data_IF_162249987466
#
_entry.id   IF_162249987466
#
_cell.length_a   1.000
_cell.length_b   1.000
_cell.length_c   1.000
_cell.angle_alpha   90.00
_cell.angle_beta   90.00
_cell.angle_gamma   90.00
#
_symmetry.space_group_name_H-M   'P 1'
#
loop_
_entity.id
_entity.type
_entity.pdbx_description
1 polymer ?
#
# COMPACT_ATOMS: atom_id res chain seq x y z
N UNK A 1 25.94 -34.30 -11.59
CA UNK A 1 25.89 -32.85 -10.38
C UNK A 1 24.80 -33.23 -9.55
N UNK A 2 24.71 -33.20 -8.34
CA UNK A 2 23.46 -33.72 -7.36
C UNK A 2 22.18 -32.35 -7.45
N UNK A 3 21.33 -32.82 -8.15
CA UNK A 3 20.02 -32.24 -7.29
C UNK A 3 19.93 -31.30 -6.84
N UNK A 4 18.93 -30.03 -7.00
CA UNK A 4 18.11 -29.01 -6.35
C UNK A 4 16.88 -29.01 -7.14
N UNK A 5 15.61 -29.48 -6.92
CA UNK A 5 14.40 -29.16 -7.57
C UNK A 5 13.84 -29.31 -6.21
N UNK A 6 13.77 -28.27 -5.30
CA UNK A 6 12.97 -27.58 -4.51
C UNK A 6 11.64 -27.09 -5.52
N UNK A 7 10.83 -27.74 -5.94
CA UNK A 7 9.28 -28.48 -6.22
C UNK A 7 8.96 -28.81 -4.60
N UNK A 8 9.18 -28.32 -3.55
CA UNK A 8 8.52 -28.48 -2.37
C UNK A 8 6.69 -28.52 -2.48
N UNK A 9 6.36 -30.09 -3.17
CA UNK A 9 5.40 -30.43 -2.24
C UNK A 9 4.12 -29.23 -2.40
N UNK A 10 3.46 -28.59 -3.52
CA UNK A 10 2.26 -28.02 -3.53
C UNK A 10 1.23 -29.15 -2.90
N UNK A 11 0.75 -29.66 -1.36
CA UNK A 11 0.10 -30.66 -1.42
C UNK A 11 -0.57 -29.93 -0.24
N UNK A 12 -1.72 -29.49 -0.07
CA UNK A 12 -2.66 -29.43 0.77
C UNK A 12 -3.02 -27.89 0.87
N UNK A 13 -4.24 -27.50 -0.08
CA UNK A 13 -4.84 -26.42 0.58
C UNK A 13 -6.37 -26.76 0.69
N UNK A 14 -6.77 -27.52 0.97
CA UNK A 14 -8.42 -27.64 1.22
C UNK A 14 -9.04 -27.27 2.05
N UNK A 15 -9.41 -25.69 2.13
CA UNK A 15 -10.06 -24.49 2.22
C UNK A 15 -10.99 -24.08 1.75
N UNK A 16 -11.76 -23.04 1.82
CA UNK A 16 -12.60 -22.07 1.35
C UNK A 16 -11.99 -21.12 0.97
N UNK A 17 -11.47 -21.04 -0.97
CA UNK A 17 -10.77 -19.88 -1.31
C UNK A 17 -11.12 -18.68 -1.24
N UNK A 18 -11.02 -17.79 -0.17
CA UNK A 18 -11.22 -16.39 0.07
C UNK A 18 -9.91 -16.16 -1.19
N UNK A 19 -10.55 -15.21 -1.90
CA UNK A 19 -8.97 -14.54 -2.83
C UNK A 19 -8.69 -14.02 -2.19
N UNK A 20 -7.29 -13.92 -1.84
CA UNK A 20 -6.29 -12.82 -1.30
C UNK A 20 -6.65 -11.52 -1.36
N UNK A 21 -6.95 -10.76 -0.03
CA UNK A 21 -7.74 -9.82 0.02
C UNK A 21 -6.16 -9.09 -0.28
N UNK A 22 -6.10 -8.45 -1.65
CA UNK A 22 -4.35 -8.22 -1.73
C UNK A 22 -4.37 -6.66 -0.97
N UNK A 23 -3.96 -6.66 0.06
CA UNK A 23 -3.28 -5.51 1.20
C UNK A 23 -2.45 -5.29 0.94
N UNK A 24 -2.03 -3.71 -0.01
CA UNK A 24 -1.36 -3.36 -0.07
C UNK A 24 -0.14 -3.68 1.14
N UNK A 25 1.06 -4.16 1.03
CA UNK A 25 1.77 -3.86 2.26
C UNK A 25 2.47 -3.13 2.56
N UNK A 26 2.60 -2.11 3.80
CA UNK A 26 2.82 -0.75 4.91
C UNK A 26 4.65 -1.19 4.09
N UNK A 27 4.70 0.26 3.19
CA UNK A 27 6.59 0.79 3.46
C UNK A 27 6.97 1.35 4.49
N UNK A 28 6.09 2.31 4.90
CA UNK A 28 6.84 3.23 5.93
C UNK A 28 5.82 3.99 6.53
N UNK A 29 6.22 5.03 7.71
CA UNK A 29 5.42 6.17 8.09
C UNK A 29 5.65 7.36 7.52
N UNK A 30 4.77 8.30 7.69
CA UNK A 30 5.15 9.54 7.37
C UNK A 30 4.91 11.01 7.99
N UNK A 31 5.37 11.65 8.61
CA UNK A 31 4.72 13.04 9.28
C UNK A 31 4.19 13.98 8.27
N UNK A 32 3.24 14.42 8.41
CA UNK A 32 2.97 15.81 7.75
C UNK A 32 3.21 16.73 7.96
N UNK A 33 4.19 17.73 7.10
CA UNK A 33 4.50 18.77 7.42
C UNK A 33 4.13 20.50 6.87
N UNK A 34 3.44 20.08 6.20
CA UNK A 34 2.32 21.60 5.45
C UNK A 34 1.05 21.42 6.66
N UNK A 35 0.64 22.41 6.96
CA UNK A 35 -0.50 23.22 7.16
C UNK A 35 -1.72 22.98 7.28
N UNK A 36 -2.26 21.87 5.72
CA UNK A 36 -3.44 21.47 5.46
C UNK A 36 -2.84 20.98 4.29
N UNK A 37 -2.92 19.40 4.04
CA UNK A 37 -2.76 18.33 2.79
C UNK A 37 -4.24 18.03 2.48
N UNK A 38 -3.97 18.06 1.15
CA UNK A 38 -5.36 17.30 0.18
C UNK A 38 -5.18 16.06 0.05
N UNK A 39 -5.56 14.73 0.55
CA UNK A 39 -5.26 13.68 0.27
C UNK A 39 -6.19 13.78 -1.50
N UNK A 40 -5.68 13.25 -2.61
CA UNK A 40 -6.38 13.25 -3.49
C UNK A 40 -7.07 11.26 -4.40
N UNK A 41 -7.99 11.13 -4.68
CA UNK A 41 -8.16 9.92 -5.39
C UNK A 41 -7.59 9.32 -6.37
N UNK A 42 -6.53 10.12 -7.25
CA UNK A 42 -5.55 9.78 -7.84
C UNK A 42 -4.25 10.38 -7.79
N UNK A 43 -3.34 10.30 -8.10
CA UNK A 43 -2.03 11.05 -8.23
C UNK A 43 -1.72 11.47 -9.38
N UNK A 44 -2.91 12.46 -9.43
CA UNK A 44 -3.32 13.47 -10.17
C UNK A 44 -3.54 14.95 -9.53
N UNK A 45 -3.56 16.17 -9.63
CA UNK A 45 -4.26 17.49 -9.36
C UNK A 45 -5.66 17.43 -9.75
N UNK A 46 -5.74 16.77 -10.98
CA UNK A 46 -7.24 17.33 -11.06
C UNK A 46 -8.23 16.42 -10.59
N UNK A 47 -7.91 15.36 -9.87
CA UNK A 47 -8.80 14.09 -8.87
C UNK A 47 -9.44 15.15 -8.03
N UNK A 48 -10.42 14.22 -7.21
CA UNK A 48 -11.42 14.65 -6.33
C UNK A 48 -10.71 14.67 -5.68
N UNK A 49 -10.79 15.67 -3.88
CA UNK A 49 -9.76 15.55 -2.72
C UNK A 49 -11.15 14.64 -2.29
N UNK A 50 -10.24 13.48 -1.61
CA UNK A 50 -11.15 12.50 -0.53
C UNK A 50 -10.99 12.60 0.68
N UNK A 51 -9.67 13.38 1.29
CA UNK A 51 -9.61 13.91 2.60
C UNK A 51 -8.36 15.46 2.84
N UNK A 52 -8.20 15.86 4.06
CA UNK A 52 -7.17 16.31 4.38
C UNK A 52 -6.50 15.95 5.31
N UNK A 53 -5.29 16.14 5.60
CA UNK A 53 -4.61 15.72 6.46
C UNK A 53 -3.73 16.88 6.91
N UNK A 54 -3.21 17.18 8.35
CA UNK A 54 -2.72 18.69 9.29
C UNK A 54 -1.35 18.16 9.43
N UNK A 55 -0.86 19.22 9.81
CA UNK A 55 0.68 19.78 10.24
C UNK A 55 1.29 18.40 11.60
N UNK A 56 1.70 17.82 11.18
CA UNK A 56 1.99 16.45 12.08
C UNK A 56 1.03 15.24 12.36
N UNK A 57 0.05 15.41 11.40
CA UNK A 57 -0.46 13.73 11.32
C UNK A 57 0.28 12.92 10.75
N UNK A 58 0.39 11.87 11.56
CA UNK A 58 1.30 10.47 10.66
C UNK A 58 0.08 9.59 9.90
N UNK A 59 0.68 9.41 8.66
CA UNK A 59 0.24 8.73 7.52
C UNK A 59 1.19 7.54 7.77
N UNK A 60 0.28 5.93 7.39
CA UNK A 60 0.67 4.99 6.54
C UNK A 60 0.99 5.21 5.14
N UNK A 61 2.26 5.14 4.84
CA UNK A 61 2.44 5.01 3.21
C UNK A 61 2.31 3.39 2.58
N UNK A 62 2.10 3.30 1.87
CA UNK A 62 1.55 2.04 0.98
C UNK A 62 2.07 1.53 -0.12
N UNK A 63 2.52 2.98 -0.95
CA UNK A 63 2.89 3.32 -2.13
C UNK A 63 3.77 4.14 -2.49
N UNK A 64 5.34 4.62 -3.34
CA UNK A 64 5.75 5.33 -3.61
C UNK A 64 5.62 5.54 -5.62
N UNK A 65 5.11 6.70 -5.93
CA UNK A 65 5.22 7.12 -7.41
C UNK A 65 6.22 8.23 -7.33
N UNK A 66 6.13 8.71 -8.40
CA UNK A 66 7.38 9.90 -8.71
C UNK A 66 7.24 11.40 -8.46
N UNK A 67 5.97 11.71 -7.87
CA UNK A 67 5.53 12.58 -7.45
C UNK A 67 4.23 12.53 -6.32
N UNK A 68 3.82 11.28 -6.13
CA UNK A 68 2.80 10.88 -4.96
C UNK A 68 3.16 9.47 -4.00
N UNK A 69 2.82 10.13 -3.14
CA UNK A 69 2.89 9.22 -1.90
C UNK A 69 1.45 8.34 -2.27
N UNK A 70 0.98 6.89 -1.58
CA UNK A 70 -0.17 6.42 -1.22
C UNK A 70 -0.41 6.33 -0.25
N UNK A 71 -0.99 6.14 0.12
CA UNK A 71 -1.49 6.19 2.15
C UNK A 71 -2.94 5.11 2.16
N UNK A 72 -2.54 4.43 3.27
CA UNK A 72 -3.59 3.81 3.86
C UNK A 72 -4.72 5.10 4.64
N UNK A 73 -5.65 4.97 4.04
CA UNK A 73 -6.49 5.90 5.14
C UNK A 73 -7.44 5.49 5.91
#
# INVERSE_FOLDING_TARGET
MKKAKMLTKLKNMSGPTRLPIEEKPLLMKGQITANLLNIRAKASTDSDVVGKLQKNDVVEIIGIGEKWYEIKL
#
